data_IF_862998035136
#
_entry.id   IF_862998035136
#
_cell.length_a   1.000
_cell.length_b   1.000
_cell.length_c   1.000
_cell.angle_alpha   90.00
_cell.angle_beta   90.00
_cell.angle_gamma   90.00
#
_symmetry.space_group_name_H-M   'P 1'
#
loop_
_entity.id
_entity.type
_entity.pdbx_description
1 polymer ?
#
# COMPACT_ATOMS: atom_id res chain seq x y z
N UNK A 1 17.32 -12.54 6.31
CA UNK A 1 16.59 -12.17 6.63
C UNK A 1 15.39 -13.28 7.29
N UNK A 2 14.63 -13.27 8.77
CA UNK A 2 13.47 -14.43 8.95
C UNK A 2 12.63 -13.73 7.78
N UNK A 3 11.36 -14.91 7.90
CA UNK A 3 10.64 -14.72 7.41
C UNK A 3 9.59 -13.78 7.98
N UNK A 4 9.32 -13.67 9.11
CA UNK A 4 8.73 -12.62 10.22
C UNK A 4 8.96 -11.38 9.88
N UNK A 5 10.29 -10.81 9.72
CA UNK A 5 10.86 -9.68 9.22
C UNK A 5 10.71 -9.39 7.51
N UNK A 6 10.53 -10.22 6.88
CA UNK A 6 10.41 -9.75 5.28
C UNK A 6 8.79 -9.41 5.52
N UNK A 7 7.71 -9.90 6.36
CA UNK A 7 6.57 -10.16 6.49
C UNK A 7 5.73 -8.65 7.12
N UNK A 8 6.96 -7.84 7.90
CA UNK A 8 6.61 -7.22 8.45
C UNK A 8 7.26 -6.00 7.90
N UNK A 9 7.99 -5.96 7.06
CA UNK A 9 8.61 -4.82 5.76
C UNK A 9 7.86 -4.88 4.86
N UNK A 10 7.05 -5.59 4.20
CA UNK A 10 6.04 -5.61 3.12
C UNK A 10 4.78 -4.83 4.03
N UNK A 11 4.53 -5.19 4.88
CA UNK A 11 3.09 -4.70 5.57
C UNK A 11 3.75 -2.64 5.88
N UNK A 12 4.66 -2.89 6.47
CA UNK A 12 5.41 -1.80 6.79
C UNK A 12 5.56 -0.44 5.33
N UNK A 13 5.91 -0.70 4.20
CA UNK A 13 5.86 -0.80 3.09
C UNK A 13 4.68 0.16 2.55
N UNK A 14 3.70 -1.09 3.06
CA UNK A 14 2.32 -0.97 2.00
C UNK A 14 1.30 -0.10 2.93
N UNK A 15 1.86 -0.06 4.18
CA UNK A 15 1.27 1.17 4.69
C UNK A 15 1.85 2.58 4.50
N UNK A 16 3.04 2.84 4.26
CA UNK A 16 3.31 4.01 3.65
C UNK A 16 3.51 4.28 2.56
N UNK A 17 3.21 3.28 1.56
CA UNK A 17 2.43 3.60 0.37
C UNK A 17 1.54 3.99 0.49
N UNK A 18 0.36 3.50 0.77
CA UNK A 18 -0.69 3.52 0.85
C UNK A 18 -1.58 4.83 1.87
N UNK A 19 -0.75 4.81 2.86
CA UNK A 19 -0.76 6.28 3.52
C UNK A 19 -0.21 7.76 2.07
N UNK A 20 0.85 7.69 1.81
CA UNK A 20 1.58 8.07 0.96
C UNK A 20 0.15 8.53 -0.38
N UNK A 21 -0.40 7.86 -0.77
CA UNK A 21 -1.29 7.75 -1.30
C UNK A 21 -2.61 9.20 -1.12
N UNK A 22 -2.74 8.25 0.40
CA UNK A 22 -4.01 9.12 0.78
C UNK A 22 -3.64 10.63 1.20
N UNK A 23 -2.37 10.98 1.42
CA UNK A 23 -1.99 11.93 1.82
C UNK A 23 -1.89 12.71 0.72
N UNK A 24 -1.37 12.27 -0.73
CA UNK A 24 -1.86 12.77 -2.42
C UNK A 24 -3.35 13.87 -2.83
N UNK A 25 -3.79 12.29 -2.49
CA UNK A 25 -5.50 12.29 -2.73
C UNK A 25 -6.13 13.32 -1.66
N UNK A 26 -5.73 13.31 -0.77
CA UNK A 26 -6.15 14.81 0.13
C UNK A 26 -6.34 16.14 -0.24
N UNK A 27 -4.52 16.02 -0.32
CA UNK A 27 -3.96 17.21 -1.10
C UNK A 27 -4.68 18.15 -2.25
N UNK A 28 -4.74 16.88 -3.48
CA UNK A 28 -5.49 17.08 -4.51
C UNK A 28 -7.01 18.00 -4.08
N UNK A 29 -7.55 17.42 -3.41
CA UNK A 29 -9.06 18.00 -2.64
C UNK A 29 -9.27 19.02 -1.96
N UNK A 30 -8.14 19.33 -1.68
CA UNK A 30 -8.14 20.85 -0.41
C UNK A 30 -7.77 22.13 -1.49
N UNK A 31 -8.42 22.96 -0.88
CA UNK A 31 -9.02 24.35 -1.66
C UNK A 31 -7.69 25.03 -1.41
N UNK A 32 -7.11 25.14 0.28
CA UNK A 32 -6.09 25.94 0.65
C UNK A 32 -4.79 25.71 0.04
N UNK A 33 -4.27 26.57 -0.71
CA UNK A 33 -2.83 26.01 -1.33
C UNK A 33 -1.41 25.67 -0.31
N UNK A 34 -1.88 26.36 0.70
CA UNK A 34 -0.78 26.69 1.80
C UNK A 34 -0.50 24.56 2.37
N UNK A 35 -2.13 24.43 2.75
CA UNK A 35 -2.37 22.89 2.76
C UNK A 35 -2.06 21.84 1.89
N UNK A 36 -2.62 22.42 0.76
CA UNK A 36 -2.09 21.45 -0.52
C UNK A 36 -0.61 21.04 -0.46
N UNK A 37 0.28 22.16 -0.37
CA UNK A 37 1.65 22.23 -0.64
C UNK A 37 2.40 21.28 0.54
N UNK A 38 1.59 21.73 1.94
CA UNK A 38 2.45 20.91 3.00
C UNK A 38 1.95 19.18 3.03
N UNK A 39 0.76 19.07 2.35
CA UNK A 39 0.28 17.58 2.20
C UNK A 39 1.07 16.74 1.20
N UNK A 40 1.77 17.40 -0.14
CA UNK A 40 2.09 16.70 -1.31
C UNK A 40 3.99 16.85 -0.41
N UNK A 41 4.29 17.62 0.17
CA UNK A 41 5.79 17.81 0.79
C UNK A 41 5.68 16.77 1.77
N UNK A 42 5.06 16.06 2.42
CA UNK A 42 4.78 14.99 3.19
C UNK A 42 4.70 13.55 2.48
N UNK A 43 3.87 13.54 1.66
CA UNK A 43 3.49 12.85 0.58
C UNK A 43 4.16 12.39 0.33
N UNK A 44 5.77 13.16 -0.58
CA UNK A 44 6.56 13.23 -1.00
C UNK A 44 7.66 12.02 -0.49
N UNK A 45 7.78 12.21 1.07
CA UNK A 45 8.68 12.04 1.40
C UNK A 45 8.19 10.84 2.04
N UNK A 46 7.46 10.28 2.33
CA UNK A 46 6.49 9.06 3.09
C UNK A 46 6.65 8.09 1.69
N UNK A 47 5.84 8.80 0.83
CA UNK A 47 6.17 7.29 -0.54
C UNK A 47 7.83 7.71 -1.24
N UNK A 48 8.48 8.27 -0.92
CA UNK A 48 10.53 8.19 -1.02
C UNK A 48 10.85 7.22 -0.14
N UNK A 49 10.40 6.86 1.12
CA UNK A 49 10.63 6.20 2.65
C UNK A 49 9.97 4.48 2.01
N UNK A 50 8.73 4.25 1.58
CA UNK A 50 7.91 3.38 0.59
C UNK A 50 9.43 2.62 0.09
N UNK A 51 9.33 3.43 -1.11
CA UNK A 51 10.13 2.74 -1.94
C UNK A 51 11.70 2.74 -1.61
N UNK A 52 12.41 3.30 -0.62
CA UNK A 52 13.60 3.04 -0.10
C UNK A 52 13.09 1.41 0.62
N UNK A 53 12.27 1.34 1.32
CA UNK A 53 11.66 0.45 2.37
C UNK A 53 11.49 -0.84 1.58
N UNK A 54 11.12 -1.27 0.81
CA UNK A 54 10.80 -2.11 -0.39
C UNK A 54 11.68 -2.56 -1.19
N UNK A 55 12.90 -1.70 -1.75
CA UNK A 55 13.48 -2.35 -2.38
C UNK A 55 15.59 -2.08 -2.11
N UNK A 56 15.34 -1.82 -0.53
CA UNK A 56 16.86 -1.82 -0.20
C UNK A 56 16.80 -3.55 0.29
N UNK A 57 16.02 -4.49 0.85
CA UNK A 57 16.70 -5.55 0.95
C UNK A 57 16.69 -6.45 -0.05
N UNK A 58 17.43 -7.00 -0.21
CA UNK A 58 18.54 -8.24 -0.83
C UNK A 58 17.25 -9.15 -1.26
N UNK A 59 15.79 -9.22 -2.02
CA UNK A 59 15.45 -10.05 -2.47
C UNK A 59 14.89 -10.20 -3.56
N UNK A 60 14.08 -11.27 -3.99
CA UNK A 60 13.34 -11.43 -5.17
C UNK A 60 12.00 -10.80 -4.98
N UNK A 61 11.98 -9.54 -5.12
CA UNK A 61 10.50 -8.41 -4.96
C UNK A 61 9.56 -9.17 -6.05
N UNK A 62 9.70 -9.92 -7.23
CA UNK A 62 8.59 -10.19 -8.14
C UNK A 62 7.92 -11.53 -7.53
N UNK A 63 8.80 -12.01 -6.54
CA UNK A 63 8.07 -13.64 -6.09
C UNK A 63 7.28 -12.75 -4.35
N UNK A 64 7.48 -11.18 -3.85
CA UNK A 64 6.62 -10.65 -3.18
C UNK A 64 5.72 -10.37 -3.69
N UNK A 65 5.66 -9.93 -4.81
CA UNK A 65 5.13 -8.97 -5.15
C UNK A 65 3.19 -9.36 -5.21
N UNK A 66 3.24 -10.72 -4.98
CA UNK A 66 1.60 -11.05 -4.71
C UNK A 66 0.81 -10.88 -3.26
N UNK A 67 2.21 -10.97 -2.46
CA UNK A 67 1.78 -10.82 -1.18
C UNK A 67 1.94 -9.46 -0.70
N UNK A 68 2.51 -8.58 -1.29
CA UNK A 68 2.69 -6.93 -1.22
C UNK A 68 1.59 -6.35 -1.57
N UNK A 69 0.98 -7.04 -2.60
CA UNK A 69 -0.19 -6.12 -3.57
C UNK A 69 -1.91 -6.62 -2.71
N UNK A 70 -1.71 -7.50 -1.65
CA UNK A 70 -2.52 -8.27 -0.64
C UNK A 70 -2.59 -7.16 0.41
N UNK A 71 -1.19 -7.04 1.21
CA UNK A 71 -1.23 -5.62 1.99
C UNK A 71 -1.66 -4.64 1.65
N UNK A 72 -1.19 -4.09 0.45
CA UNK A 72 -1.23 -2.67 -0.02
C UNK A 72 -2.66 -2.44 -0.30
N UNK A 73 -3.73 -3.76 -0.52
CA UNK A 73 -4.93 -3.63 -1.11
C UNK A 73 -5.90 -3.66 0.34
N UNK A 74 -5.75 -4.16 1.71
CA UNK A 74 -5.60 -3.99 3.02
C UNK A 74 -5.63 -2.93 3.73
N UNK A 75 -4.29 -2.44 3.39
CA UNK A 75 -4.65 -1.13 3.82
C UNK A 75 -5.23 0.31 3.36
N UNK A 76 -4.71 0.23 2.43
CA UNK A 76 -5.84 1.22 1.01
C UNK A 76 -7.28 0.74 1.68
N UNK A 77 -8.03 -0.11 1.72
CA UNK A 77 -9.23 -0.04 1.90
C UNK A 77 -9.29 0.10 3.93
N UNK A 78 -8.58 -0.04 4.63
CA UNK A 78 -8.72 0.21 5.38
C UNK A 78 -8.42 1.96 5.42
N UNK A 79 -7.68 2.41 5.19
CA UNK A 79 -7.98 4.04 4.40
C UNK A 79 -8.65 4.42 4.56
N UNK A 80 -9.57 4.12 3.36
CA UNK A 80 -10.90 4.29 2.38
C UNK A 80 -11.79 4.50 3.26
N UNK A 81 -12.10 3.56 4.17
CA UNK A 81 -13.20 3.27 5.05
C UNK A 81 -12.64 4.22 6.51
N UNK A 82 -11.09 4.43 7.19
CA UNK A 82 -11.02 5.25 8.00
C UNK A 82 -11.29 6.51 7.51
N UNK A 83 -10.48 7.09 7.06
CA UNK A 83 -9.90 8.45 6.49
C UNK A 83 -11.05 9.19 5.62
N UNK A 84 -11.54 8.05 4.69
CA UNK A 84 -12.33 8.97 3.56
C UNK A 84 -13.40 8.15 3.78
N UNK A 85 -14.34 7.75 5.12
CA UNK A 85 -15.38 7.42 5.24
C UNK A 85 -15.96 6.77 3.92
N UNK A 86 -15.48 5.84 3.38
CA UNK A 86 -16.17 5.31 1.65
C UNK A 86 -16.55 4.01 2.26
N UNK A 87 -17.66 3.45 2.31
CA UNK A 87 -18.04 2.00 2.81
C UNK A 87 -17.39 1.24 1.72
N UNK A 88 -17.51 0.16 2.48
CA UNK A 88 -16.84 -1.20 1.95
C UNK A 88 -18.42 -1.80 1.08
N UNK A 89 -18.16 -1.75 0.10
CA UNK A 89 -19.56 -2.69 -1.01
C UNK A 89 -18.81 -3.82 -1.39
N UNK A 90 -20.09 -4.58 -1.09
CA UNK A 90 -19.74 -6.43 -1.87
C UNK A 90 -18.85 -6.25 -3.49
N UNK A 91 -19.02 -5.35 -4.13
CA UNK A 91 -18.08 -5.64 -5.46
C UNK A 91 -16.77 -5.60 -5.03
N UNK A 92 -16.07 -4.43 -3.98
CA UNK A 92 -14.83 -4.55 -3.77
C UNK A 92 -14.37 -5.64 -2.83
N UNK A 93 -15.28 -6.44 -1.96
CA UNK A 93 -14.94 -7.42 -1.46
C UNK A 93 -14.58 -8.34 -2.67
N UNK A 94 -15.41 -8.57 -3.71
CA UNK A 94 -15.37 -9.96 -4.58
C UNK A 94 -14.03 -9.34 -5.54
N UNK A 95 -13.57 -8.35 -5.64
CA UNK A 95 -12.23 -7.74 -5.99
C UNK A 95 -10.91 -8.53 -5.31
N UNK A 96 -11.45 -7.73 -3.88
CA UNK A 96 -10.07 -7.79 -2.96
C UNK A 96 -10.42 -9.49 -3.04
N UNK A 97 -11.07 -10.86 -2.85
CA UNK A 97 -10.97 -12.07 -2.61
C UNK A 97 -10.03 -12.27 -4.03
N UNK A 98 -10.50 -11.74 -5.40
CA UNK A 98 -9.69 -12.01 -6.45
C UNK A 98 -8.09 -11.98 -6.41
N UNK A 99 -7.90 -10.51 -5.67
CA UNK A 99 -6.39 -10.05 -5.50
C UNK A 99 -5.73 -10.64 -4.62
N UNK A 100 -6.62 -11.34 -3.44
CA UNK A 100 -6.00 -12.16 -2.59
C UNK A 100 -5.84 -13.83 -3.59
N UNK A 101 -6.42 -14.57 -4.14
CA UNK A 101 -6.49 -15.15 -5.27
C UNK A 101 -5.44 -15.30 -5.73
N UNK A 102 -4.90 -14.00 -6.67
CA UNK A 102 -3.83 -14.05 -7.36
C UNK A 102 -2.55 -13.98 -6.73
N UNK A 103 -2.25 -13.53 -5.43
CA UNK A 103 -0.82 -12.93 -4.50
C UNK A 103 -0.79 -14.55 -4.14
N UNK A 104 -1.51 -15.59 -3.62
CA UNK A 104 -1.16 -17.15 -3.92
C UNK A 104 -1.11 -17.29 -4.71
N UNK A 105 -1.44 -17.60 -5.62
CA UNK A 105 -0.98 -17.75 -7.15
C UNK A 105 0.73 -17.99 -7.26
N UNK A 106 0.97 -16.22 -7.36
CA UNK A 106 1.86 -15.45 -7.23
C UNK A 106 3.23 -16.08 -6.46
N UNK A 107 3.00 -16.44 -5.29
CA UNK A 107 3.29 -16.52 -4.02
C UNK A 107 3.88 -18.34 -4.20
N UNK A 108 3.11 -19.03 -5.10
CA UNK A 108 3.16 -19.81 -5.25
C UNK A 108 3.90 -20.41 -6.79
N UNK A 109 4.00 -19.48 -7.70
CA UNK A 109 5.06 -19.70 -8.39
C UNK A 109 6.50 -19.90 -7.99
N UNK A 110 7.07 -20.59 -8.86
CA UNK A 110 8.41 -21.35 -9.02
C UNK A 110 9.06 -21.25 -9.87
N UNK A 111 9.89 -19.52 -9.72
CA UNK A 111 10.90 -19.90 -10.49
C UNK A 111 12.56 -19.87 -10.15
#
# INVERSE_FOLDING_TARGET
MSRIATVLILLAAAALEAGGDALIRAGLHTNAARSRYLMFGAAAIILFAYGWTVNAPPWEFGRLLGLYVVFFFVIAQLLSWLVFKQPLSATILVGGMLIVAGGIVVSLAKS
#
